data_IF_424963837566
#
_entry.id   IF_424963837566
#
_cell.length_a   1.000
_cell.length_b   1.000
_cell.length_c   1.000
_cell.angle_alpha   90.00
_cell.angle_beta   90.00
_cell.angle_gamma   90.00
#
_symmetry.space_group_name_H-M   'P 1'
#
loop_
_entity.id
_entity.type
_entity.pdbx_description
1 polymer ?
#
# COMPACT_ATOMS: atom_id res chain seq x y z
N UNK A 1 17.72 4.61 18.21
CA UNK A 1 17.15 3.66 17.06
C UNK A 1 18.80 4.00 16.09
N UNK A 2 19.21 2.74 15.98
CA UNK A 2 20.60 2.72 15.11
C UNK A 2 19.90 3.21 13.35
N UNK A 3 20.45 4.08 12.45
CA UNK A 3 20.15 4.23 10.86
C UNK A 3 20.21 2.88 9.90
N UNK A 4 19.16 2.71 9.49
CA UNK A 4 19.07 1.04 8.86
C UNK A 4 20.26 1.80 7.55
N UNK A 5 21.16 0.73 7.08
CA UNK A 5 22.07 0.73 6.10
C UNK A 5 21.42 1.24 4.93
N UNK A 6 20.46 0.36 4.61
CA UNK A 6 19.35 0.88 3.32
C UNK A 6 18.85 1.72 3.19
N UNK A 7 19.26 3.01 4.19
CA UNK A 7 18.52 4.29 3.93
C UNK A 7 19.73 5.30 3.30
N UNK A 8 20.68 4.48 2.78
CA UNK A 8 21.77 4.96 1.98
C UNK A 8 21.30 4.84 0.40
N UNK A 9 20.51 5.66 -0.36
CA UNK A 9 20.84 5.58 -1.83
C UNK A 9 22.12 6.27 -2.65
N UNK A 10 23.17 5.56 -2.77
CA UNK A 10 24.31 6.27 -2.94
C UNK A 10 24.78 7.21 -2.11
N UNK A 11 24.96 6.66 -1.06
CA UNK A 11 25.38 7.30 0.24
C UNK A 11 25.22 8.65 0.91
N UNK A 12 23.94 8.99 0.38
CA UNK A 12 22.70 10.33 0.97
C UNK A 12 21.58 9.18 1.57
N UNK A 13 21.11 9.54 2.31
CA UNK A 13 19.73 9.52 3.53
C UNK A 13 18.71 9.77 2.32
N UNK A 14 17.83 9.11 1.72
CA UNK A 14 16.39 10.09 0.90
C UNK A 14 16.10 10.23 2.71
N UNK A 15 15.15 11.88 1.72
CA UNK A 15 14.69 13.02 3.12
C UNK A 15 15.46 12.64 4.58
N UNK A 16 16.49 13.43 4.08
CA UNK A 16 17.20 14.18 5.13
C UNK A 16 16.72 15.36 5.49
N UNK A 17 15.68 15.44 6.30
CA UNK A 17 14.94 17.01 6.68
C UNK A 17 15.02 18.24 5.46
N UNK A 18 15.78 18.58 4.40
CA UNK A 18 15.87 19.38 3.52
C UNK A 18 15.40 19.22 2.26
N UNK A 19 14.32 20.30 2.72
CA UNK A 19 13.45 20.25 1.32
C UNK A 19 14.27 20.39 0.25
N UNK A 20 14.32 19.62 -0.90
CA UNK A 20 14.56 19.86 -2.09
C UNK A 20 13.99 20.75 -3.06
N UNK A 21 14.08 21.53 -3.34
CA UNK A 21 13.82 22.29 -4.13
C UNK A 21 14.39 21.79 -5.25
N UNK A 22 13.89 20.91 -5.83
CA UNK A 22 14.38 20.30 -6.94
C UNK A 22 13.05 21.17 -7.81
N UNK A 23 13.48 20.63 -9.28
CA UNK A 23 12.40 21.16 -10.46
C UNK A 23 11.30 20.58 -10.27
N UNK A 24 10.18 21.24 -10.39
CA UNK A 24 8.47 21.34 -10.49
C UNK A 24 7.98 20.04 -10.94
N UNK A 25 7.62 19.76 -11.31
CA UNK A 25 6.51 18.29 -10.45
C UNK A 25 7.09 17.84 -12.13
N UNK A 26 7.25 16.56 -12.54
CA UNK A 26 7.24 16.14 -13.99
C UNK A 26 5.67 16.56 -14.94
N UNK A 27 6.14 17.07 -15.59
CA UNK A 27 4.89 17.40 -16.30
C UNK A 27 3.84 16.40 -16.83
N UNK A 28 4.97 15.11 -17.02
CA UNK A 28 3.92 13.54 -17.66
C UNK A 28 5.02 13.08 -17.02
N UNK A 29 5.08 12.17 -15.71
CA UNK A 29 5.40 11.15 -15.51
C UNK A 29 4.92 10.27 -15.81
N UNK A 30 6.12 9.06 -16.80
CA UNK A 30 5.56 7.96 -17.16
C UNK A 30 5.64 7.01 -15.86
N UNK A 31 4.42 6.57 -15.47
CA UNK A 31 4.79 5.02 -14.73
C UNK A 31 4.38 3.93 -15.13
N UNK A 32 5.19 3.08 -15.81
CA UNK A 32 5.04 1.72 -16.08
C UNK A 32 3.85 1.12 -15.32
N UNK A 33 3.72 -0.18 -15.79
CA UNK A 33 2.33 -1.15 -15.34
C UNK A 33 2.99 -1.09 -14.09
N UNK A 34 1.92 -1.39 -12.75
CA UNK A 34 2.27 -1.74 -11.56
C UNK A 34 2.77 -2.86 -11.46
N UNK A 35 3.67 -2.86 -10.72
CA UNK A 35 4.39 -4.69 -10.63
C UNK A 35 3.48 -5.09 -9.29
N UNK A 36 3.13 -6.78 -9.86
CA UNK A 36 1.79 -6.91 -9.02
C UNK A 36 2.14 -9.01 -8.95
N UNK A 37 2.41 -9.39 -7.79
CA UNK A 37 2.87 -10.72 -7.87
C UNK A 37 1.59 -11.25 -6.67
N UNK A 38 1.48 -12.22 -7.44
CA UNK A 38 0.10 -13.54 -6.87
C UNK A 38 1.16 -14.45 -6.18
N UNK A 39 1.29 -14.37 -4.80
CA UNK A 39 2.11 -15.48 -4.31
C UNK A 39 1.49 -16.54 -3.77
N UNK A 40 1.60 -17.95 -3.80
CA UNK A 40 0.92 -19.15 -3.43
C UNK A 40 1.46 -20.01 -2.26
N UNK A 41 1.49 -19.94 -1.32
CA UNK A 41 2.53 -20.66 0.13
C UNK A 41 1.52 -21.62 1.09
N UNK A 42 1.59 -22.69 1.39
CA UNK A 42 0.79 -23.42 2.25
C UNK A 42 -0.77 -23.19 1.90
N UNK A 43 -1.19 -23.61 0.56
CA UNK A 43 -2.10 -23.64 0.47
C UNK A 43 -3.32 -21.70 0.52
N UNK A 44 -2.32 -20.82 0.90
CA UNK A 44 -2.90 -19.49 1.27
C UNK A 44 -2.28 -18.91 -0.15
N UNK A 45 -3.05 -17.68 -0.07
CA UNK A 45 -2.89 -16.91 -1.44
C UNK A 45 -2.81 -15.44 -1.23
N UNK A 46 -2.11 -14.83 -1.45
CA UNK A 46 -1.38 -13.10 -1.21
C UNK A 46 -1.44 -12.50 -2.51
N UNK A 47 -2.09 -11.52 -3.01
CA UNK A 47 -2.15 -10.91 -3.69
C UNK A 47 -1.38 -9.39 -3.11
N UNK A 48 -0.44 -9.03 -4.03
CA UNK A 48 0.51 -7.44 -3.59
C UNK A 48 0.51 -7.14 -4.89
N UNK A 49 0.60 -5.68 -5.01
CA UNK A 49 0.74 -4.87 -6.26
C UNK A 49 1.01 -3.20 -5.53
N UNK A 50 1.87 -2.81 -6.20
CA UNK A 50 2.39 -1.30 -5.91
C UNK A 50 1.50 -0.46 -5.73
N UNK A 51 0.28 -0.20 -6.12
CA UNK A 51 -0.73 0.34 -6.67
C UNK A 51 -0.84 0.54 -8.35
N UNK A 52 -2.00 1.01 -8.61
CA UNK A 52 -2.57 1.05 -9.96
C UNK A 52 -3.41 1.98 -10.61
N UNK A 53 -4.06 1.94 -11.50
CA UNK A 53 -4.92 2.63 -11.93
C UNK A 53 -6.24 1.71 -12.51
N UNK A 54 -7.41 2.48 -13.25
CA UNK A 54 -8.83 1.95 -12.98
C UNK A 54 -8.56 1.26 -14.44
N UNK A 55 -7.68 1.54 -15.58
CA UNK A 55 -7.30 0.68 -16.65
C UNK A 55 -6.90 -0.77 -16.26
N UNK A 56 -5.93 -1.10 -15.17
CA UNK A 56 -5.72 -2.23 -15.18
C UNK A 56 -5.82 -2.91 -13.56
N UNK A 57 -6.92 -3.55 -13.47
CA UNK A 57 -7.44 -4.49 -12.25
C UNK A 57 -6.96 -4.96 -12.26
N UNK A 58 -6.78 -6.38 -11.39
CA UNK A 58 -6.02 -7.53 -10.48
C UNK A 58 -6.54 -8.39 -11.51
N UNK A 59 -5.85 -10.13 -11.27
CA UNK A 59 -6.86 -10.91 -11.94
C UNK A 59 -8.01 -11.03 -10.94
N UNK A 60 -8.91 -11.92 -12.14
CA UNK A 60 -10.17 -12.62 -11.04
C UNK A 60 -9.83 -13.79 -10.76
N UNK A 61 -9.47 -13.90 -9.17
CA UNK A 61 -8.94 -14.98 -8.82
C UNK A 61 -8.67 -14.62 -7.04
N UNK A 62 -9.75 -15.36 -6.26
CA UNK A 62 -9.56 -15.11 -4.89
C UNK A 62 -8.67 -15.51 -4.09
N UNK A 63 -8.57 -14.29 -3.28
CA UNK A 63 -7.12 -14.42 -2.34
C UNK A 63 -7.63 -14.69 -0.67
N UNK A 64 -6.31 -14.89 -0.27
CA UNK A 64 -6.76 -14.77 1.04
C UNK A 64 -6.64 -13.54 2.09
N UNK A 65 -5.34 -12.68 1.13
CA UNK A 65 -5.11 -11.48 1.65
C UNK A 65 -4.66 -10.48 0.26
N UNK A 66 -5.34 -9.35 0.22
CA UNK A 66 -4.98 -8.28 -0.66
C UNK A 66 -3.65 -7.31 0.01
N UNK A 67 -2.71 -7.02 -0.62
CA UNK A 67 -1.87 -5.73 -0.46
C UNK A 67 -1.90 -5.27 -1.03
N UNK A 68 -2.40 -3.35 -1.16
CA UNK A 68 -3.02 -2.60 -2.28
C UNK A 68 -2.19 -1.58 -1.69
N UNK A 69 -1.69 -1.09 -3.04
CA UNK A 69 -1.18 0.19 -2.87
C UNK A 69 -2.58 1.66 -2.88
N UNK A 70 -2.29 1.93 -2.21
CA UNK A 70 -3.35 3.33 -1.78
C UNK A 70 -2.95 4.57 -2.01
N UNK A 71 -1.74 4.95 -1.47
CA UNK A 71 -1.80 5.90 -1.56
C UNK A 71 -1.53 7.50 -2.63
N UNK A 72 -1.62 6.91 -3.85
CA UNK A 72 -2.18 7.66 -5.17
C UNK A 72 -4.05 8.30 -5.26
N UNK A 73 -4.15 9.29 -5.56
CA UNK A 73 -5.96 8.78 -5.79
C UNK A 73 -6.32 7.71 -6.90
N UNK A 74 -5.53 7.63 -8.19
CA UNK A 74 -5.93 6.75 -8.98
C UNK A 74 -6.35 5.31 -8.14
N UNK A 75 -5.42 5.05 -7.64
CA UNK A 75 -5.43 3.53 -6.65
C UNK A 75 -6.30 3.66 -5.94
N UNK A 76 -6.71 4.36 -5.22
CA UNK A 76 -7.97 4.58 -4.24
C UNK A 76 -9.43 4.75 -5.39
N UNK A 77 -9.40 4.69 -6.32
CA UNK A 77 -10.46 4.87 -7.27
C UNK A 77 -10.57 3.72 -8.34
N UNK A 78 -9.24 2.79 -7.98
CA UNK A 78 -9.70 1.15 -8.37
C UNK A 78 -9.86 0.50 -7.57
N UNK A 79 -9.81 0.58 -6.53
CA UNK A 79 -9.78 -0.24 -4.83
C UNK A 79 -11.56 -1.33 -4.91
N UNK A 80 -12.90 -0.60 -5.30
CA UNK A 80 -13.88 -1.32 -5.17
C UNK A 80 -13.28 -2.34 -6.53
N UNK A 81 -12.85 -1.97 -7.82
CA UNK A 81 -13.05 -3.04 -9.07
C UNK A 81 -11.69 -4.38 -8.83
N UNK A 82 -10.69 -3.56 -7.74
CA UNK A 82 -9.44 -4.58 -7.02
C UNK A 82 -10.54 -5.39 -6.11
N UNK A 83 -11.20 -5.30 -5.26
CA UNK A 83 -11.95 -6.11 -4.41
C UNK A 83 -12.71 -7.16 -4.53
N UNK A 84 -13.58 -6.74 -6.03
CA UNK A 84 -14.51 -7.44 -7.21
C UNK A 84 -13.72 -8.85 -7.49
N UNK A 85 -12.67 -8.49 -8.28
CA UNK A 85 -11.96 -9.70 -8.43
C UNK A 85 -11.33 -10.55 -7.71
N UNK A 86 -10.37 -9.93 -6.70
CA UNK A 86 -9.81 -10.71 -5.77
C UNK A 86 -10.55 -11.15 -4.78
N UNK A 87 -12.10 -10.79 -4.21
CA UNK A 87 -12.69 -11.10 -3.34
C UNK A 87 -11.82 -11.28 -1.55
N UNK A 88 -11.04 -11.19 -1.29
CA UNK A 88 -10.21 -10.89 -0.26
C UNK A 88 -10.90 -11.67 0.91
N UNK A 89 -10.19 -12.29 1.75
CA UNK A 89 -10.26 -12.43 3.33
C UNK A 89 -10.13 -11.21 4.16
N UNK A 90 -8.83 -10.84 3.50
CA UNK A 90 -8.07 -9.22 4.28
C UNK A 90 -7.64 -8.82 3.10
N UNK A 91 -7.48 -7.45 3.35
CA UNK A 91 -7.09 -6.18 3.11
C UNK A 91 -6.16 -5.47 3.72
N UNK A 92 -5.05 -5.33 3.08
CA UNK A 92 -4.35 -4.56 3.70
C UNK A 92 -3.79 -3.23 2.89
N UNK A 93 -4.10 -2.28 3.07
CA UNK A 93 -3.34 -1.09 2.50
C UNK A 93 -1.61 -1.02 2.70
N UNK A 94 -1.28 -1.15 1.50
CA UNK A 94 0.25 -0.82 1.84
C UNK A 94 0.38 0.96 1.82
N UNK A 95 1.50 2.00 2.03
CA UNK A 95 1.98 2.93 2.34
C UNK A 95 0.48 3.72 3.27
N UNK A 96 0.62 2.85 4.54
CA UNK A 96 -0.31 3.53 5.21
C UNK A 96 0.28 4.52 6.41
N UNK A 97 1.51 4.78 6.64
CA UNK A 97 2.42 5.93 7.79
C UNK A 97 2.85 6.57 6.88
N UNK A 98 3.35 7.82 7.48
CA UNK A 98 3.95 8.75 6.60
C UNK A 98 5.62 8.41 7.13
N UNK A 99 6.01 7.51 6.05
CA UNK A 99 7.69 6.99 6.64
C UNK A 99 8.34 8.24 5.93
N UNK A 100 7.74 9.59 5.85
CA UNK A 100 8.40 10.66 5.87
C UNK A 100 8.76 11.46 7.06
N UNK A 101 8.38 11.02 8.35
CA UNK A 101 8.17 11.59 9.71
C UNK A 101 9.24 10.60 10.35
N UNK A 102 10.09 10.96 11.55
CA UNK A 102 11.03 10.34 12.21
C UNK A 102 9.92 9.39 12.93
N UNK A 103 10.51 8.10 13.08
CA UNK A 103 9.75 6.82 14.15
C UNK A 103 9.15 6.98 15.57
N UNK A 104 9.96 8.06 16.32
CA UNK A 104 9.80 8.63 17.54
C UNK A 104 8.76 9.08 17.66
N UNK A 105 8.20 9.78 16.15
CA UNK A 105 7.01 10.65 16.38
C UNK A 105 6.20 9.85 16.34
N UNK A 106 5.81 8.48 16.41
CA UNK A 106 4.71 7.37 16.56
C UNK A 106 4.20 7.24 14.85
N UNK A 107 3.43 5.91 15.48
CA UNK A 107 2.48 5.96 14.29
C UNK A 107 1.93 7.33 13.40
N UNK A 108 1.20 7.69 12.54
CA UNK A 108 0.98 8.61 11.74
C UNK A 108 0.82 8.41 10.43
N UNK A 109 -0.60 8.75 9.92
CA UNK A 109 -1.10 8.26 9.04
C UNK A 109 -0.37 8.80 7.77
N UNK A 110 -0.45 8.28 6.54
CA UNK A 110 0.82 9.44 5.46
C UNK A 110 -0.61 10.34 5.00
N UNK A 111 -0.18 11.80 4.66
CA UNK A 111 -0.63 11.88 4.32
C UNK A 111 -1.85 12.26 2.55
N UNK A 112 -0.86 11.34 2.00
CA UNK A 112 -1.25 10.85 0.63
C UNK A 112 -2.95 10.34 0.65
N UNK A 113 -2.82 9.25 1.65
CA UNK A 113 -4.03 8.44 1.58
C UNK A 113 -5.01 9.27 2.62
N UNK A 114 -6.23 8.87 2.05
CA UNK A 114 -7.33 9.26 2.35
C UNK A 114 -7.86 8.04 2.81
N UNK A 115 -7.68 7.78 4.35
CA UNK A 115 -8.05 6.15 4.83
C UNK A 115 -9.51 6.27 4.98
N UNK A 116 -9.99 7.54 5.51
CA UNK A 116 -11.43 7.84 5.30
C UNK A 116 -12.41 7.51 4.51
N UNK A 117 -12.01 7.26 3.67
CA UNK A 117 -12.58 6.83 2.33
C UNK A 117 -12.36 5.36 1.82
N UNK A 118 -10.46 4.70 1.80
CA UNK A 118 -10.40 3.48 1.68
C UNK A 118 -11.09 2.39 2.18
N UNK A 119 -11.26 2.66 3.95
CA UNK A 119 -12.31 2.56 5.12
C UNK A 119 -13.68 2.10 4.10
N UNK A 120 -14.10 3.30 3.97
CA UNK A 120 -15.82 3.10 3.49
C UNK A 120 -15.85 2.79 2.67
N UNK A 121 -14.67 2.02 1.62
CA UNK A 121 -14.66 1.13 0.74
C UNK A 121 -14.44 0.30 0.77
N UNK A 122 -13.96 -0.13 1.85
CA UNK A 122 -13.74 -1.55 2.09
C UNK A 122 -15.71 -2.06 2.83
N UNK A 123 -15.89 -1.28 4.06
CA UNK A 123 -16.90 -1.51 4.44
C UNK A 123 -18.44 -2.00 3.59
N UNK A 124 -18.60 -1.04 2.76
CA UNK A 124 -19.17 -0.89 1.73
C UNK A 124 -19.83 -1.89 0.65
N UNK A 125 -18.54 -2.67 0.70
CA UNK A 125 -18.65 -3.82 -0.27
C UNK A 125 -18.59 -5.38 0.16
N UNK A 126 -18.38 -4.65 2.19
CA UNK A 126 -18.53 -6.02 2.78
C UNK A 126 -17.35 -7.02 2.22
N UNK A 127 -16.04 -6.94 1.79
CA UNK A 127 -15.20 -7.58 0.96
C UNK A 127 -13.97 -7.66 1.96
N UNK A 128 -14.13 -8.33 2.68
CA UNK A 128 -12.51 -8.57 3.31
C UNK A 128 -12.84 -7.95 4.37
N UNK A 129 -12.07 -8.04 5.75
CA UNK A 129 -10.99 -7.67 6.92
C UNK A 129 -10.33 -6.59 6.65
N UNK A 130 -10.62 -5.36 6.70
CA UNK A 130 -9.45 -4.39 6.90
C UNK A 130 -8.15 -4.19 7.80
N UNK A 131 -7.04 -4.67 7.25
CA UNK A 131 -6.23 -4.49 8.58
C UNK A 131 -5.12 -3.02 8.83
N UNK A 132 -5.38 -2.35 9.36
CA UNK A 132 -4.90 -1.14 10.28
C UNK A 132 -3.14 -1.51 10.63
N UNK A 133 -1.89 -1.20 10.29
CA UNK A 133 -1.32 -1.44 10.47
C UNK A 133 -1.07 -0.97 12.01
N UNK A 134 -0.32 -1.58 12.69
CA UNK A 134 0.41 -1.57 14.05
C UNK A 134 1.99 -1.91 14.03
N UNK A 135 3.05 -0.51 13.61
CA UNK A 135 4.48 -0.77 13.27
C UNK A 135 4.87 -1.38 14.68
N UNK A 136 4.69 -1.80 15.60
CA UNK A 136 4.94 -2.32 16.58
C UNK A 136 4.75 -3.45 16.81
N UNK A 137 3.46 -3.95 15.80
CA UNK A 137 2.54 -5.41 16.17
C UNK A 137 2.72 -6.19 14.69
N UNK A 138 3.16 -7.33 14.99
CA UNK A 138 3.16 -8.15 13.61
C UNK A 138 1.95 -8.76 13.43
N UNK A 139 1.15 -8.16 12.39
CA UNK A 139 0.27 -9.62 12.25
C UNK A 139 0.18 -10.78 11.37
N UNK A 140 -0.52 -11.65 11.82
CA UNK A 140 -0.23 -12.87 11.05
C UNK A 140 -1.11 -13.83 9.88
N UNK A 141 -1.83 -13.85 8.91
CA UNK A 141 -2.64 -14.38 8.07
C UNK A 141 -3.03 -15.79 8.96
N UNK A 142 -4.43 -15.72 9.41
CA UNK A 142 -4.95 -16.95 10.12
C UNK A 142 -4.57 -17.92 8.68
N UNK A 143 -4.62 -18.91 9.56
CA UNK A 143 -5.01 -20.87 8.50
C UNK A 143 -6.18 -20.76 8.29
N UNK A 144 -6.54 -21.35 7.61
CA UNK A 144 -8.00 -21.20 7.04
C UNK A 144 -9.09 -22.36 7.49
#
# INVERSE_FOLDING_TARGET
MLPATHDRLFGKVPFDQHDVRGPGPPQRPACGEPLAFLIEIDGQRIYIDSGGTTAQLPPDEQVDLAILGMALPDSRLRLPGALERLKPRYVLPSHQDNFFQPLDAGFQFGPLTDFSRVRRDCERDNRGHLILLDYFRPWTLPRK
#
